data_IF_739670606722
#
_entry.id   IF_739670606722
#
_cell.length_a   1.000
_cell.length_b   1.000
_cell.length_c   1.000
_cell.angle_alpha   90.00
_cell.angle_beta   90.00
_cell.angle_gamma   90.00
#
_symmetry.space_group_name_H-M   'P 1'
#
loop_
_entity.id
_entity.type
_entity.pdbx_description
1 polymer ?
#
# COMPACT_ATOMS: atom_id res chain seq x y z
N UNK A 1 -16.59 10.90 -11.10
CA UNK A 1 -16.29 9.72 -10.99
C UNK A 1 -14.79 9.12 -12.14
N UNK A 2 -13.97 9.16 -11.19
CA UNK A 2 -12.68 8.79 -11.98
C UNK A 2 -12.42 7.20 -12.75
N UNK A 3 -12.53 7.27 -14.38
CA UNK A 3 -12.35 5.48 -14.55
C UNK A 3 -10.82 5.45 -14.28
N UNK A 4 -10.78 4.67 -13.71
CA UNK A 4 -9.62 3.80 -13.81
C UNK A 4 -8.86 3.38 -15.27
N UNK A 5 -7.80 3.65 -15.51
CA UNK A 5 -7.19 2.92 -16.40
C UNK A 5 -6.58 1.62 -16.28
N UNK A 6 -6.90 0.76 -16.54
CA UNK A 6 -5.92 -0.48 -16.50
C UNK A 6 -4.80 -0.74 -17.44
N UNK A 7 -4.17 -0.87 -17.52
CA UNK A 7 -2.63 -1.54 -18.20
C UNK A 7 -1.95 -2.76 -18.35
N UNK A 8 -1.89 -3.35 -19.22
CA UNK A 8 -1.28 -4.60 -18.85
C UNK A 8 -0.14 -4.84 -19.95
N UNK A 9 0.92 -4.88 -19.91
CA UNK A 9 1.95 -4.72 -20.71
C UNK A 9 2.00 -6.18 -21.54
N UNK A 10 1.47 -7.16 -21.08
CA UNK A 10 1.36 -8.36 -22.10
C UNK A 10 0.69 -9.89 -21.69
N UNK A 11 -0.46 -10.29 -22.61
CA UNK A 11 -1.36 -11.36 -22.26
C UNK A 11 -0.61 -12.73 -23.07
N UNK A 12 -0.39 -13.76 -22.38
CA UNK A 12 -0.42 -14.48 -23.54
C UNK A 12 -0.83 -15.71 -23.07
N UNK A 13 -1.39 -16.57 -24.80
CA UNK A 13 -2.49 -17.28 -24.28
C UNK A 13 -1.82 -18.46 -25.28
N UNK A 14 -1.98 -19.56 -25.12
CA UNK A 14 -1.86 -21.05 -25.55
C UNK A 14 -2.96 -21.71 -25.40
N UNK A 15 -3.32 -22.11 -26.55
CA UNK A 15 -5.02 -22.51 -26.93
C UNK A 15 -4.58 -23.95 -27.78
N UNK A 16 -5.19 -24.81 -27.13
CA UNK A 16 -5.01 -26.32 -27.59
C UNK A 16 -6.14 -26.60 -28.26
N UNK A 17 -6.18 -27.42 -29.68
CA UNK A 17 -7.27 -27.89 -30.01
C UNK A 17 -8.20 -26.65 -30.58
N UNK A 18 -7.96 -25.83 -31.43
CA UNK A 18 -8.65 -24.57 -31.28
C UNK A 18 -9.64 -25.28 -33.20
N UNK A 19 -10.99 -24.73 -32.78
CA UNK A 19 -11.59 -25.26 -33.96
C UNK A 19 -11.91 -23.75 -34.54
N UNK A 20 -11.38 -22.72 -35.46
CA UNK A 20 -12.15 -21.98 -36.08
C UNK A 20 -13.06 -21.87 -37.54
N UNK A 21 -14.24 -21.45 -37.22
CA UNK A 21 -15.29 -21.83 -38.63
C UNK A 21 -14.78 -19.98 -39.43
N UNK A 22 -14.81 -20.16 -40.71
CA UNK A 22 -14.03 -18.86 -41.15
C UNK A 22 -15.24 -18.75 -42.31
N UNK A 23 -16.27 -17.83 -42.87
CA UNK A 23 -17.01 -18.05 -43.92
C UNK A 23 -17.04 -16.17 -44.68
N UNK A 24 -16.33 -16.59 -45.73
CA UNK A 24 -16.50 -15.55 -46.50
C UNK A 24 -17.83 -15.59 -47.15
N UNK A 25 -18.21 -14.37 -47.35
CA UNK A 25 -19.88 -13.58 -47.97
C UNK A 25 -19.36 -12.78 -49.14
N UNK A 26 -19.49 -12.65 -50.00
CA UNK A 26 -19.29 -11.61 -51.15
C UNK A 26 -20.10 -11.75 -52.07
N UNK A 27 -20.80 -10.90 -52.46
CA UNK A 27 -21.31 -10.17 -53.42
C UNK A 27 -21.26 -9.24 -54.52
N UNK A 28 -21.04 -9.96 -55.74
CA UNK A 28 -20.26 -8.81 -56.72
C UNK A 28 -21.19 -8.65 -57.98
N UNK A 29 -21.90 -7.68 -58.28
CA UNK A 29 -23.17 -7.39 -58.48
C UNK A 29 -24.71 -7.65 -58.08
N UNK A 30 -25.48 -7.45 -59.12
CA UNK A 30 -26.62 -7.91 -58.93
C UNK A 30 -26.93 -9.29 -59.50
N UNK A 31 -25.73 -9.78 -59.60
CA UNK A 31 -25.66 -10.89 -60.45
C UNK A 31 -25.01 -12.32 -59.43
N UNK A 32 -24.06 -12.28 -58.71
CA UNK A 32 -22.91 -13.20 -57.73
C UNK A 32 -23.45 -12.78 -56.39
N UNK A 33 -23.40 -14.26 -56.12
CA UNK A 33 -23.72 -14.48 -54.23
C UNK A 33 -22.41 -15.46 -54.23
N UNK A 34 -21.22 -15.08 -53.73
CA UNK A 34 -19.89 -16.13 -53.46
C UNK A 34 -20.37 -16.60 -51.79
N UNK A 35 -20.70 -17.53 -51.55
CA UNK A 35 -20.55 -18.02 -50.20
C UNK A 35 -19.62 -19.22 -49.72
N UNK A 36 -18.32 -19.20 -49.23
CA UNK A 36 -17.35 -20.09 -49.06
C UNK A 36 -17.33 -20.16 -47.71
N UNK A 37 -17.05 -21.26 -47.23
CA UNK A 37 -17.41 -21.69 -45.50
C UNK A 37 -15.74 -22.72 -45.35
N UNK A 38 -15.15 -22.13 -44.51
CA UNK A 38 -13.78 -23.06 -44.15
C UNK A 38 -13.94 -23.37 -42.95
N UNK A 39 -13.87 -24.94 -42.55
CA UNK A 39 -13.65 -24.85 -41.03
C UNK A 39 -11.64 -25.50 -40.82
N UNK A 40 -11.27 -25.06 -40.15
CA UNK A 40 -9.86 -25.00 -39.55
C UNK A 40 -9.77 -25.72 -38.10
N UNK A 41 -9.44 -26.18 -38.22
CA UNK A 41 -8.67 -27.57 -36.67
C UNK A 41 -7.25 -26.93 -36.32
N UNK A 42 -7.02 -26.33 -35.63
CA UNK A 42 -5.49 -26.56 -35.04
C UNK A 42 -5.15 -27.06 -33.64
N UNK A 43 -4.39 -27.63 -33.52
CA UNK A 43 -3.83 -28.58 -32.65
C UNK A 43 -3.06 -27.34 -31.44
N UNK A 44 -2.57 -26.41 -32.02
CA UNK A 44 -1.83 -25.15 -30.83
C UNK A 44 -1.59 -24.07 -31.46
N UNK A 45 -2.16 -22.96 -30.39
CA UNK A 45 -2.42 -21.63 -30.90
C UNK A 45 -1.63 -20.97 -29.85
N UNK A 46 -0.53 -20.35 -30.43
CA UNK A 46 -0.13 -19.31 -29.23
C UNK A 46 -0.40 -17.67 -29.78
N UNK A 47 -0.64 -17.01 -28.75
CA UNK A 47 -1.31 -15.51 -29.05
C UNK A 47 -0.62 -14.67 -27.92
N UNK A 48 0.07 -13.73 -28.58
CA UNK A 48 1.14 -12.60 -27.62
C UNK A 48 0.70 -11.23 -27.70
N UNK A 49 -0.31 -10.82 -27.03
CA UNK A 49 -0.86 -9.54 -26.84
C UNK A 49 -0.28 -8.74 -25.79
N UNK A 50 0.69 -7.91 -26.60
CA UNK A 50 0.73 -6.82 -26.13
C UNK A 50 0.25 -4.76 -26.11
N UNK A 51 0.46 -4.86 -24.61
CA UNK A 51 -0.13 -2.99 -24.34
C UNK A 51 -1.26 -3.15 -24.61
N UNK A 52 -2.38 -4.01 -23.66
CA UNK A 52 -3.50 -3.83 -23.49
C UNK A 52 -3.98 -2.59 -22.67
N UNK A 53 -4.14 -1.76 -22.85
CA UNK A 53 -5.39 -0.93 -22.04
C UNK A 53 -6.87 -1.03 -22.17
N UNK A 54 -7.15 -0.96 -20.71
CA UNK A 54 -8.88 -1.24 -20.69
C UNK A 54 -8.97 -0.10 -19.62
N UNK A 55 -10.26 0.72 -20.07
CA UNK A 55 -10.99 1.49 -18.73
C UNK A 55 -12.41 1.46 -18.13
N UNK A 56 -11.99 0.98 -16.71
CA UNK A 56 -12.87 0.03 -16.00
C UNK A 56 -13.98 1.32 -15.65
N UNK A 57 -15.08 0.82 -15.78
CA UNK A 57 -16.15 2.41 -15.20
C UNK A 57 -16.78 1.42 -13.98
N UNK A 58 -16.37 1.43 -12.60
CA UNK A 58 -16.98 1.22 -11.23
C UNK A 58 -18.24 1.89 -11.12
N UNK A 59 -19.50 1.39 -11.42
CA UNK A 59 -20.74 2.21 -10.58
C UNK A 59 -21.08 0.96 -9.76
N UNK A 60 -20.64 1.90 -8.47
CA UNK A 60 -21.75 1.17 -7.52
C UNK A 60 -23.24 1.68 -7.22
N UNK A 61 -24.34 1.12 -7.56
CA UNK A 61 -25.63 1.61 -7.49
C UNK A 61 -25.74 1.33 -5.65
N UNK A 62 -25.88 2.20 -4.99
CA UNK A 62 -26.12 2.41 -3.19
C UNK A 62 -27.32 2.06 -3.15
N UNK A 63 -28.06 1.53 -3.63
CA UNK A 63 -29.45 1.41 -3.59
C UNK A 63 -30.11 0.59 -2.29
N UNK A 64 -29.48 -0.11 -2.09
CA UNK A 64 -29.56 -0.79 -0.83
C UNK A 64 -28.98 -0.21 0.53
N UNK A 65 -27.62 1.09 0.51
CA UNK A 65 -26.73 1.43 1.54
C UNK A 65 -27.72 1.85 2.92
N UNK A 66 -28.95 2.44 2.03
CA UNK A 66 -29.93 2.81 3.53
C UNK A 66 -30.69 1.87 3.82
N UNK A 67 -30.49 1.01 3.00
CA UNK A 67 -31.94 -0.11 3.70
C UNK A 67 -30.94 -1.13 4.57
N UNK A 68 -29.32 -1.25 4.54
CA UNK A 68 -28.27 -1.67 5.23
C UNK A 68 -28.38 -0.71 5.96
N UNK A 69 -28.09 0.11 6.77
CA UNK A 69 -27.68 1.29 7.26
C UNK A 69 -29.07 1.41 8.31
N UNK A 70 -30.36 1.36 7.88
CA UNK A 70 -31.40 0.86 8.39
C UNK A 70 -31.60 -0.19 9.33
N UNK A 71 -31.46 -1.19 8.57
CA UNK A 71 -31.13 -2.46 9.41
C UNK A 71 -30.24 -2.74 10.64
N UNK A 72 -29.16 -1.85 10.06
CA UNK A 72 -27.70 -1.86 11.38
C UNK A 72 -28.32 -1.13 12.38
N UNK A 73 -28.95 0.02 12.47
CA UNK A 73 -29.47 1.11 12.76
C UNK A 73 -30.77 0.05 14.21
N UNK A 74 -31.73 -0.60 13.10
CA UNK A 74 -32.65 -1.24 14.08
C UNK A 74 -32.18 -2.71 15.08
N UNK A 75 -31.08 -2.86 14.35
CA UNK A 75 -29.97 -4.48 15.15
C UNK A 75 -29.60 -3.31 16.49
N UNK A 76 -28.77 -2.24 15.91
CA UNK A 76 -27.97 -1.69 16.99
C UNK A 76 -29.03 -1.32 18.39
N UNK A 77 -30.19 -0.80 17.91
CA UNK A 77 -31.36 -0.28 18.71
C UNK A 77 -32.05 -1.27 19.20
N UNK A 78 -32.03 -2.76 18.83
CA UNK A 78 -33.10 -4.10 19.84
C UNK A 78 -31.66 -5.13 20.48
N UNK A 79 -30.37 -4.43 20.04
CA UNK A 79 -29.44 -5.38 21.21
C UNK A 79 -28.64 -4.27 21.50
N UNK A 80 -28.87 -3.34 22.55
CA UNK A 80 -28.05 -2.52 22.96
C UNK A 80 -26.32 -3.36 23.99
N UNK A 81 -27.06 -4.58 24.00
CA UNK A 81 -25.54 -4.78 24.97
C UNK A 81 -24.61 -5.34 23.94
N UNK A 82 -24.76 -5.52 22.29
CA UNK A 82 -23.83 -5.35 21.22
C UNK A 82 -22.66 -3.90 20.99
N UNK A 83 -23.66 -2.64 21.71
CA UNK A 83 -23.00 -1.16 21.86
C UNK A 83 -22.13 -1.66 22.81
N UNK A 84 -22.81 -1.70 24.03
CA UNK A 84 -21.78 -1.83 25.39
C UNK A 84 -20.34 -2.80 24.75
N UNK A 85 -20.43 -3.64 24.09
CA UNK A 85 -19.41 -5.14 23.91
C UNK A 85 -18.42 -4.64 23.36
N UNK A 86 -18.95 -3.58 21.94
CA UNK A 86 -18.53 -3.09 21.17
C UNK A 86 -17.37 -1.81 21.40
N UNK A 87 -18.30 -1.15 22.15
CA UNK A 87 -17.68 0.21 22.92
C UNK A 87 -16.27 -0.38 24.35
N UNK A 88 -16.74 -1.31 24.59
CA UNK A 88 -16.08 -2.34 25.91
C UNK A 88 -14.43 -2.50 25.34
N UNK A 89 -14.89 -3.35 24.12
CA UNK A 89 -13.37 -3.89 23.39
C UNK A 89 -12.83 -2.77 22.38
N UNK A 90 -13.32 -1.28 21.91
CA UNK A 90 -12.80 -0.06 21.33
C UNK A 90 -12.21 0.32 22.58
N UNK A 91 -12.82 0.38 24.07
CA UNK A 91 -12.46 0.66 24.67
C UNK A 91 -10.83 0.48 25.78
N UNK A 92 -10.81 -0.97 25.53
CA UNK A 92 -9.94 -1.85 26.03
C UNK A 92 -8.73 -1.67 24.80
N UNK A 93 -8.79 -1.63 23.70
CA UNK A 93 -8.25 -1.12 22.93
C UNK A 93 -6.93 -0.04 22.75
N UNK A 94 -8.32 0.75 22.82
CA UNK A 94 -7.69 2.31 23.62
C UNK A 94 -6.82 2.53 24.11
N UNK A 95 -7.41 1.70 25.55
CA UNK A 95 -6.34 1.92 26.80
C UNK A 95 -4.88 0.88 26.47
N UNK A 96 -5.06 0.03 26.14
CA UNK A 96 -4.21 -0.68 25.45
C UNK A 96 -3.11 -0.28 24.82
N UNK A 97 -3.91 0.35 23.82
CA UNK A 97 -2.62 1.21 22.93
C UNK A 97 -2.05 2.51 23.84
N UNK A 98 -2.83 3.27 24.50
CA UNK A 98 -2.86 4.44 24.96
C UNK A 98 -0.94 3.94 26.28
N UNK A 99 -1.25 3.13 26.75
CA UNK A 99 -0.58 2.52 27.54
C UNK A 99 0.90 2.03 27.04
N UNK A 100 0.76 1.26 26.05
CA UNK A 100 1.73 1.22 25.30
C UNK A 100 2.48 2.23 24.63
N UNK A 101 2.02 3.39 24.04
CA UNK A 101 2.52 4.57 23.08
C UNK A 101 3.32 5.44 24.79
N UNK A 102 2.67 5.25 26.10
CA UNK A 102 2.85 6.06 26.88
C UNK A 102 4.46 5.20 27.67
N UNK A 103 4.53 3.80 27.75
CA UNK A 103 5.37 3.16 27.94
C UNK A 103 6.83 3.49 27.09
N UNK A 104 6.11 3.74 25.91
CA UNK A 104 7.31 3.96 24.73
C UNK A 104 7.84 5.47 25.04
N UNK A 105 6.86 5.93 25.27
CA UNK A 105 7.77 7.66 25.25
C UNK A 105 8.12 7.99 26.89
N UNK A 106 7.91 7.09 27.71
CA UNK A 106 9.27 6.98 28.94
C UNK A 106 10.23 6.53 28.76
N UNK A 107 10.52 5.34 27.99
CA UNK A 107 11.51 5.05 27.35
C UNK A 107 12.09 5.40 26.52
N UNK A 108 11.76 6.17 25.84
CA UNK A 108 12.60 7.69 25.05
C UNK A 108 13.03 8.22 25.95
N UNK A 109 12.39 9.01 26.69
CA UNK A 109 12.96 10.12 27.66
C UNK A 109 13.89 9.95 28.39
N UNK A 110 14.24 8.22 29.20
CA UNK A 110 15.23 8.17 29.73
C UNK A 110 16.21 7.43 28.80
N UNK A 111 16.03 7.02 27.82
CA UNK A 111 17.18 7.34 26.63
C UNK A 111 17.84 8.96 26.33
N UNK A 112 16.50 9.50 26.25
CA UNK A 112 17.16 11.37 26.10
C UNK A 112 17.79 11.73 27.29
N UNK A 113 18.00 11.47 28.37
CA UNK A 113 18.87 11.98 29.54
C UNK A 113 19.85 11.04 29.97
N UNK A 114 19.55 9.90 29.41
CA UNK A 114 21.18 8.91 29.55
C UNK A 114 22.05 9.48 28.21
N UNK A 115 21.68 10.12 27.09
CA UNK A 115 22.19 10.35 26.12
C UNK A 115 22.45 12.18 26.27
N UNK A 116 21.88 12.85 27.10
CA UNK A 116 22.24 14.23 27.54
C UNK A 116 23.29 13.67 28.99
N UNK A 117 23.43 13.09 29.31
CA UNK A 117 24.43 13.05 30.93
C UNK A 117 25.78 12.47 30.01
N UNK A 118 25.66 11.71 29.16
CA UNK A 118 26.78 11.18 28.20
C UNK A 118 27.69 12.12 27.47
N UNK A 119 26.69 12.94 26.85
CA UNK A 119 27.39 14.02 25.82
C UNK A 119 27.62 15.57 27.24
N UNK A 120 27.42 15.31 28.22
CA UNK A 120 27.56 16.28 29.97
C UNK A 120 29.29 15.98 29.73
N UNK A 121 29.39 14.31 30.45
CA UNK A 121 30.33 13.71 30.65
C UNK A 121 31.73 14.05 29.56
N UNK A 122 31.29 13.68 28.50
CA UNK A 122 32.26 14.05 27.17
C UNK A 122 32.35 15.27 27.27
N UNK A 123 31.84 16.27 27.08
CA UNK A 123 32.26 17.43 27.19
C UNK A 123 33.23 18.15 28.56
N UNK A 124 32.73 17.44 29.76
CA UNK A 124 33.88 17.97 30.77
C UNK A 124 34.87 17.29 30.54
N UNK A 125 35.09 16.80 30.04
CA UNK A 125 36.49 15.08 29.51
C UNK A 125 37.30 15.63 28.57
N UNK A 126 36.44 16.39 27.47
CA UNK A 126 37.21 17.23 26.64
C UNK A 126 37.51 18.69 26.71
N UNK A 127 36.55 19.18 27.90
CA UNK A 127 37.10 20.59 28.15
C UNK A 127 38.46 20.68 28.95
N UNK A 128 38.47 19.42 30.12
CA UNK A 128 39.71 19.51 30.78
C UNK A 128 40.86 18.89 30.31
N UNK A 129 40.69 18.05 29.10
CA UNK A 129 41.58 17.48 28.16
C UNK A 129 42.72 18.98 27.45
N UNK A 130 41.80 19.44 26.82
CA UNK A 130 42.07 21.22 26.39
C UNK A 130 42.72 22.03 27.20
N UNK A 131 41.94 22.28 28.30
CA UNK A 131 42.37 22.81 29.79
C UNK A 131 44.02 22.37 30.15
N UNK A 132 44.09 21.61 29.71
CA UNK A 132 45.10 21.08 30.35
C UNK A 132 46.67 21.28 29.38
N UNK A 133 46.46 21.01 28.12
CA UNK A 133 46.98 21.37 27.13
C UNK A 133 47.52 22.49 26.43
N UNK A 134 46.32 23.46 27.02
CA UNK A 134 46.76 24.87 26.93
C UNK A 134 47.38 25.27 27.89
N UNK A 135 47.12 24.76 29.29
CA UNK A 135 48.40 25.19 30.34
C UNK A 135 49.96 24.30 30.52
N UNK A 136 50.22 23.39 29.92
CA UNK A 136 51.30 22.74 29.09
C UNK A 136 52.16 23.78 28.10
N UNK A 137 51.09 24.13 26.91
CA UNK A 137 51.73 24.94 26.23
C UNK A 137 51.98 26.12 26.16
N UNK A 138 51.00 26.97 27.45
CA UNK A 138 51.34 27.84 28.32
C UNK A 138 53.06 28.49 28.67
N UNK A 139 53.18 27.02 29.39
CA UNK A 139 54.28 26.71 30.41
C UNK A 139 55.46 26.33 29.32
N UNK A 140 55.29 25.87 28.50
CA UNK A 140 56.59 25.37 27.33
C UNK A 140 56.96 26.51 26.35
N UNK A 141 55.81 27.69 26.39
CA UNK A 141 56.55 29.05 25.78
C UNK A 141 56.86 30.03 26.81
N UNK A 142 56.50 29.98 28.29
CA UNK A 142 56.90 30.71 29.29
C UNK A 142 58.70 30.16 29.26
N UNK A 143 59.15 29.08 29.06
CA UNK A 143 60.56 28.50 29.67
C UNK A 143 61.20 28.95 28.54
N UNK A 144 61.21 29.16 27.39
CA UNK A 144 61.86 29.37 26.57
C UNK A 144 62.22 30.92 25.82
N UNK A 145 61.44 32.07 26.76
CA UNK A 145 61.64 33.30 26.71
C UNK A 145 62.69 34.30 27.38
#
# INVERSE_FOLDING_TARGET
MDVPELRVDSIHFELEDLDAHVALKARVLNLIKLNVGIDVHLSRVKLDIKGVEAELVLKARLEHVTAIVDRLMTTLDRNPELVKGLAKAVSDVGKGAGEAVGKTGDAAKDVGKGAQSALGDVGQGAGQAVGQVGQGAGQAVGDVG
#
